data_IF_257949833633
#
_entry.id   IF_257949833633
#
_cell.length_a   1.000
_cell.length_b   1.000
_cell.length_c   1.000
_cell.angle_alpha   90.00
_cell.angle_beta   90.00
_cell.angle_gamma   90.00
#
_symmetry.space_group_name_H-M   'P 1'
#
loop_
_entity.id
_entity.type
_entity.pdbx_description
1 polymer ?
#
# COMPACT_ATOMS: atom_id res chain seq x y z
N UNK A 1 9.58 16.35 -4.95
CA UNK A 1 7.97 15.23 -5.05
C UNK A 1 8.61 13.96 -5.09
N UNK A 2 8.18 12.93 -4.41
CA UNK A 2 8.61 11.36 -4.17
C UNK A 2 7.85 10.60 -5.74
N UNK A 3 8.59 9.84 -6.04
CA UNK A 3 7.79 8.66 -7.16
C UNK A 3 7.05 7.86 -6.31
N UNK A 4 5.95 7.89 -6.30
CA UNK A 4 4.85 6.43 -5.34
C UNK A 4 4.29 5.65 -6.02
N UNK A 5 3.41 4.50 -5.47
CA UNK A 5 3.02 3.77 -6.19
C UNK A 5 1.90 3.02 -4.75
N UNK A 6 0.78 2.72 -5.17
CA UNK A 6 0.05 1.68 -4.63
C UNK A 6 -0.36 0.55 -5.41
N UNK A 7 -0.21 -0.46 -4.61
CA UNK A 7 -0.49 -1.93 -4.82
C UNK A 7 -1.29 -2.11 -3.89
N UNK A 8 -2.86 -2.62 -4.66
CA UNK A 8 -3.68 -3.74 -4.73
C UNK A 8 -3.48 -4.62 -5.23
N UNK A 9 -3.50 -5.85 -3.98
CA UNK A 9 -3.45 -7.39 -4.22
C UNK A 9 -4.37 -7.98 -5.20
N UNK A 10 -5.64 -7.55 -5.35
CA UNK A 10 -6.99 -7.85 -5.73
C UNK A 10 -7.55 -6.69 -6.21
N UNK A 11 -8.12 -6.83 -6.92
CA UNK A 11 -9.38 -5.70 -7.80
C UNK A 11 -10.94 -5.51 -6.87
N UNK A 12 -10.84 -6.42 -6.27
CA UNK A 12 -12.43 -6.19 -5.19
C UNK A 12 -13.21 -6.61 -6.13
N UNK A 13 -13.22 -7.14 -6.95
CA UNK A 13 -14.27 -7.56 -7.72
C UNK A 13 -15.05 -9.08 -6.71
N UNK A 14 -14.80 -9.43 -5.90
CA UNK A 14 -16.02 -10.53 -5.35
C UNK A 14 -16.68 -9.30 -3.82
N UNK A 15 -16.02 -7.92 -3.95
CA UNK A 15 -16.87 -7.44 -3.17
C UNK A 15 -18.42 -6.24 -3.27
N UNK A 16 -18.87 -5.85 -2.43
CA UNK A 16 -20.12 -5.03 -2.82
C UNK A 16 -20.18 -4.12 -3.89
N UNK A 17 -21.03 -3.61 -4.61
CA UNK A 17 -21.35 -2.45 -5.37
C UNK A 17 -22.81 -1.74 -4.96
N UNK A 18 -22.42 -0.61 -4.12
CA UNK A 18 -23.14 0.26 -3.13
C UNK A 18 -23.97 1.25 -4.29
N UNK A 19 -23.75 1.27 -5.67
CA UNK A 19 -24.17 1.96 -6.62
C UNK A 19 -24.52 1.88 -7.68
N UNK A 20 -24.47 0.49 -7.84
CA UNK A 20 -25.11 -0.61 -9.33
C UNK A 20 -25.31 -1.60 -9.11
N UNK A 21 -25.67 -2.75 -9.82
CA UNK A 21 -25.72 -4.13 -9.76
C UNK A 21 -24.38 -4.73 -10.55
N UNK A 22 -23.78 -4.12 -10.95
CA UNK A 22 -22.32 -4.83 -11.57
C UNK A 22 -21.71 -5.55 -10.15
N UNK A 23 -21.20 -7.17 -10.62
CA UNK A 23 -20.76 -7.83 -9.62
C UNK A 23 -19.32 -8.41 -10.26
N UNK A 24 -18.61 -9.32 -9.53
CA UNK A 24 -17.43 -10.14 -9.86
C UNK A 24 -16.30 -9.37 -11.08
N UNK A 25 -16.42 -9.38 -12.34
CA UNK A 25 -15.11 -8.75 -13.41
C UNK A 25 -15.82 -7.58 -13.70
N UNK A 26 -16.97 -7.42 -13.61
CA UNK A 26 -17.62 -5.92 -14.21
C UNK A 26 -17.21 -4.92 -13.05
N UNK A 27 -17.74 -5.70 -11.67
CA UNK A 27 -16.99 -4.69 -10.76
C UNK A 27 -16.08 -4.67 -10.90
N UNK A 28 -14.82 -5.37 -10.45
CA UNK A 28 -13.42 -5.51 -10.89
C UNK A 28 -13.11 -4.58 -11.74
N UNK A 29 -13.56 -4.53 -13.26
CA UNK A 29 -13.50 -3.29 -14.10
C UNK A 29 -13.52 -1.86 -13.43
N UNK A 30 -14.23 -1.92 -12.83
CA UNK A 30 -15.44 -0.75 -12.14
C UNK A 30 -14.05 -0.17 -11.07
N UNK A 31 -14.11 -0.83 -9.99
CA UNK A 31 -13.02 -0.51 -9.22
C UNK A 31 -11.62 -0.43 -9.57
N UNK A 32 -11.16 -1.34 -10.42
CA UNK A 32 -9.68 -0.58 -11.37
C UNK A 32 -9.88 0.52 -11.98
N UNK A 33 -11.10 1.35 -12.87
CA UNK A 33 -11.38 2.79 -12.96
C UNK A 33 -10.92 3.66 -11.74
N UNK A 34 -12.00 3.40 -10.86
CA UNK A 34 -12.18 3.72 -9.57
C UNK A 34 -10.60 4.59 -8.82
N UNK A 35 -9.52 3.34 -8.62
CA UNK A 35 -7.97 3.05 -8.47
C UNK A 35 -7.54 4.26 -9.50
N UNK A 36 -7.56 4.10 -10.35
CA UNK A 36 -6.63 5.06 -11.52
C UNK A 36 -6.92 6.22 -11.30
N UNK A 37 -8.88 6.57 -11.13
CA UNK A 37 -9.22 8.40 -10.89
C UNK A 37 -8.20 8.45 -9.46
N UNK A 38 -7.99 7.69 -8.70
CA UNK A 38 -7.74 8.25 -7.50
C UNK A 38 -6.17 8.44 -7.39
N UNK A 39 -5.44 7.98 -8.35
CA UNK A 39 -4.09 7.98 -8.32
C UNK A 39 -3.90 9.22 -9.71
N UNK A 40 -5.01 9.81 -10.52
CA UNK A 40 -5.17 10.72 -11.29
C UNK A 40 -5.13 12.19 -10.06
N UNK A 41 -5.76 11.94 -9.17
CA UNK A 41 -5.88 12.94 -7.72
C UNK A 41 -4.45 13.22 -6.81
N UNK A 42 -4.51 11.89 -6.30
CA UNK A 42 -2.89 11.99 -5.88
C UNK A 42 -1.19 11.89 -6.43
N UNK A 43 -1.56 11.39 -7.99
CA UNK A 43 -0.26 11.53 -8.57
C UNK A 43 0.46 10.35 -8.22
N UNK A 44 0.18 9.13 -7.39
CA UNK A 44 0.60 7.36 -7.53
C UNK A 44 0.40 7.09 -8.84
N UNK A 45 1.47 6.07 -8.79
CA UNK A 45 1.06 4.67 -10.11
C UNK A 45 0.14 3.88 -8.95
N UNK A 46 -0.25 3.12 -10.24
CA UNK A 46 -1.11 1.78 -9.52
C UNK A 46 -1.12 0.40 -10.47
N UNK A 47 -0.66 -0.70 -9.24
CA UNK A 47 -0.40 -1.66 -9.86
C UNK A 47 -1.22 -2.69 -9.17
N UNK A 48 -1.85 -3.93 -9.25
CA UNK A 48 -2.15 -5.16 -8.79
C UNK A 48 -1.31 -6.24 -8.91
N UNK A 49 -1.33 -7.00 -8.37
CA UNK A 49 -1.83 -8.37 -8.34
C UNK A 49 -2.62 -9.56 -9.20
N UNK A 50 -2.28 -10.68 -9.33
CA UNK A 50 -3.28 -11.93 -10.11
C UNK A 50 -4.57 -12.06 -8.79
N UNK A 51 -3.83 -11.61 -6.97
CA UNK A 51 -5.19 -12.08 -6.82
C UNK A 51 -6.92 -11.78 -6.81
N UNK A 52 -7.46 -12.52 -6.91
CA UNK A 52 -8.83 -12.10 -6.67
C UNK A 52 -9.66 -12.37 -5.80
N UNK A 53 -10.68 -11.34 -5.55
CA UNK A 53 -11.35 -11.14 -4.67
C UNK A 53 -12.73 -11.95 -4.10
N UNK A 54 -12.63 -12.81 -3.32
CA UNK A 54 -13.98 -13.79 -2.90
C UNK A 54 -14.80 -13.41 -1.87
N UNK A 55 -14.95 -12.10 -1.83
CA UNK A 55 -15.73 -12.09 -0.36
C UNK A 55 -14.84 -12.20 1.09
N UNK A 56 -15.75 -12.31 2.11
CA UNK A 56 -15.17 -12.30 3.16
C UNK A 56 -14.59 -13.48 3.38
N UNK A 57 -13.38 -13.28 3.74
CA UNK A 57 -12.35 -14.29 4.31
C UNK A 57 -12.00 -14.51 5.83
N UNK A 58 -12.05 -15.25 6.53
CA UNK A 58 -12.44 -15.36 7.92
C UNK A 58 -10.72 -15.36 9.16
N UNK A 59 -9.90 -15.61 7.96
CA UNK A 59 -8.46 -15.74 8.18
C UNK A 59 -7.41 -15.61 7.27
N UNK A 60 -5.68 -15.10 7.58
CA UNK A 60 -4.90 -15.04 6.78
C UNK A 60 -4.65 -16.07 5.58
N UNK A 61 -4.85 -17.25 6.53
CA UNK A 61 -4.29 -19.07 6.41
C UNK A 61 -5.57 -19.37 5.40
N UNK A 62 -6.70 -19.05 5.21
CA UNK A 62 -7.76 -19.46 4.36
C UNK A 62 -7.20 -18.60 2.54
N UNK A 63 -7.23 -17.21 3.01
CA UNK A 63 -6.80 -16.30 1.77
C UNK A 63 -5.75 -16.79 1.29
N UNK A 64 -5.01 -17.15 2.09
CA UNK A 64 -3.57 -17.20 1.60
C UNK A 64 -3.40 -18.95 0.75
N UNK A 65 -4.40 -20.12 0.99
CA UNK A 65 -4.48 -21.26 0.37
C UNK A 65 -5.47 -21.21 -0.77
N UNK A 66 -6.25 -19.95 -0.56
CA UNK A 66 -6.99 -19.96 -1.67
C UNK A 66 -6.58 -18.89 -2.72
N UNK A 67 -5.80 -17.92 -2.55
CA UNK A 67 -4.42 -17.05 -3.72
C UNK A 67 -3.84 -17.81 -3.85
N UNK A 68 -2.89 -19.11 -3.83
CA UNK A 68 -1.46 -19.47 -4.10
C UNK A 68 -0.88 -18.57 -3.75
N UNK A 69 -0.47 -18.18 -2.11
CA UNK A 69 0.72 -17.48 -1.55
C UNK A 69 1.85 -17.42 -2.20
N UNK A 70 2.33 -18.42 -3.12
CA UNK A 70 3.73 -18.46 -3.61
C UNK A 70 3.77 -17.60 -4.91
N UNK A 71 1.89 -17.63 -5.87
CA UNK A 71 2.13 -16.82 -7.26
C UNK A 71 1.85 -15.30 -6.66
N UNK A 72 1.22 -14.64 -5.17
CA UNK A 72 1.38 -13.69 -5.12
C UNK A 72 2.36 -13.14 -4.37
N UNK A 73 3.37 -13.46 -4.10
CA UNK A 73 4.76 -13.24 -3.19
C UNK A 73 5.31 -13.40 -4.52
N UNK A 74 5.26 -14.00 -5.29
CA UNK A 74 6.27 -13.42 -6.85
C UNK A 74 5.88 -12.19 -7.43
N UNK A 75 4.42 -11.91 -7.74
CA UNK A 75 3.87 -10.65 -8.14
C UNK A 75 4.36 -9.40 -7.37
N UNK A 76 4.01 -9.47 -5.89
CA UNK A 76 4.61 -8.40 -5.31
C UNK A 76 6.55 -8.36 -5.12
N UNK A 77 6.98 -9.59 -5.07
CA UNK A 77 8.38 -9.58 -4.96
C UNK A 77 9.13 -8.88 -6.34
N UNK A 78 8.37 -9.03 -7.85
CA UNK A 78 8.46 -8.51 -9.50
C UNK A 78 8.32 -6.89 -8.85
N UNK A 79 7.21 -6.75 -8.57
CA UNK A 79 6.91 -5.61 -8.12
C UNK A 79 8.26 -4.52 -7.56
N UNK A 80 8.57 -4.77 -6.38
CA UNK A 80 9.49 -4.24 -5.45
C UNK A 80 10.51 -4.32 -6.59
N UNK A 81 11.12 -5.38 -6.88
CA UNK A 81 12.38 -5.44 -8.01
C UNK A 81 12.63 -4.57 -9.10
N UNK A 82 11.65 -4.34 -9.65
CA UNK A 82 11.11 -3.33 -10.87
C UNK A 82 11.12 -2.15 -10.52
N UNK A 83 10.39 -1.54 -9.56
CA UNK A 83 9.71 -0.58 -8.99
C UNK A 83 11.29 0.08 -8.03
N UNK A 84 11.84 -0.99 -7.18
CA UNK A 84 12.66 -0.58 -6.19
C UNK A 84 12.44 0.40 -5.28
N UNK A 85 11.41 0.40 -4.20
CA UNK A 85 11.08 1.53 -3.09
C UNK A 85 12.07 1.34 -2.14
N UNK A 86 12.59 2.68 -1.92
CA UNK A 86 13.02 3.40 -0.46
C UNK A 86 12.48 2.78 1.29
N UNK A 87 11.03 2.70 0.89
CA UNK A 87 10.17 2.67 1.84
C UNK A 87 9.02 1.88 0.83
N UNK A 88 8.25 1.19 2.31
CA UNK A 88 7.13 0.25 1.87
C UNK A 88 6.29 0.81 3.13
N UNK A 89 5.12 0.39 3.00
CA UNK A 89 4.13 0.80 4.31
C UNK A 89 3.23 -0.02 3.66
N UNK A 90 2.75 -0.92 4.31
CA UNK A 90 1.69 -1.59 4.63
C UNK A 90 0.26 -1.17 5.53
N UNK A 91 -0.69 -1.06 5.47
CA UNK A 91 -1.92 -0.94 6.13
C UNK A 91 -1.98 -1.62 7.41
N UNK A 92 -2.15 -2.93 7.37
CA UNK A 92 -2.73 -3.88 7.95
C UNK A 92 -1.68 -4.65 9.09
N UNK A 93 -1.85 -5.19 9.93
CA UNK A 93 -1.13 -6.02 10.83
C UNK A 93 -1.43 -7.21 10.41
N UNK A 94 -0.42 -8.08 10.63
CA UNK A 94 -0.49 -9.77 10.02
C UNK A 94 -0.88 -10.89 10.60
N UNK A 95 -2.05 -10.07 11.34
CA UNK A 95 -2.84 -10.83 12.68
C UNK A 95 -4.67 -10.62 12.41
N UNK A 96 -5.23 -11.51 13.55
CA UNK A 96 -6.62 -10.62 13.62
C UNK A 96 -7.05 -9.96 14.09
N UNK A 97 -6.01 -8.39 14.21
CA UNK A 97 -6.23 -7.36 14.46
C UNK A 97 -6.86 -6.33 13.28
N UNK A 98 -6.36 -7.41 12.00
CA UNK A 98 -6.36 -6.86 10.83
C UNK A 98 -7.94 -6.67 10.42
N UNK A 99 -8.86 -7.65 10.98
CA UNK A 99 -10.43 -7.71 10.83
C UNK A 99 -10.73 -8.13 9.96
N UNK A 100 -9.93 -8.69 8.62
CA UNK A 100 -10.24 -9.33 7.43
C UNK A 100 -9.48 -10.47 6.88
N UNK A 101 -9.56 -11.64 6.90
CA UNK A 101 -8.24 -12.82 6.05
C UNK A 101 -7.39 -11.91 4.90
N UNK A 102 -8.07 -11.29 3.69
CA UNK A 102 -7.19 -10.24 3.05
C UNK A 102 -6.19 -9.51 3.49
N UNK A 103 -6.84 -8.42 4.24
CA UNK A 103 -6.06 -7.49 5.18
C UNK A 103 -4.64 -8.33 5.91
N UNK A 104 -5.30 -9.34 6.72
CA UNK A 104 -3.90 -9.73 6.94
C UNK A 104 -2.99 -10.81 6.09
N UNK A 105 -3.18 -11.65 5.23
CA UNK A 105 -2.83 -12.06 4.06
C UNK A 105 -1.77 -10.94 3.57
N UNK A 106 -2.46 -9.54 3.16
CA UNK A 106 -1.46 -8.65 2.58
C UNK A 106 -0.71 -8.35 3.17
N UNK A 107 -0.55 -8.32 4.77
CA UNK A 107 0.64 -7.67 6.02
C UNK A 107 1.61 -8.82 5.56
N UNK A 108 1.21 -10.21 5.49
CA UNK A 108 2.18 -11.40 5.56
C UNK A 108 3.07 -11.50 4.83
N UNK A 109 2.18 -11.20 3.29
CA UNK A 109 2.60 -11.05 1.88
C UNK A 109 3.86 -9.99 2.08
N UNK A 110 3.34 -8.84 2.59
CA UNK A 110 4.49 -7.49 2.36
C UNK A 110 5.91 -7.87 2.64
N UNK A 111 5.54 -8.48 4.40
CA UNK A 111 6.78 -8.51 5.21
C UNK A 111 7.99 -9.74 4.57
N UNK A 112 6.92 -10.61 4.10
CA UNK A 112 8.11 -12.18 3.05
C UNK A 112 8.23 -11.09 1.95
N UNK A 113 7.77 -10.32 0.97
CA UNK A 113 8.07 -9.83 -0.34
C UNK A 113 9.13 -8.46 0.16
N UNK A 114 9.09 -7.99 1.45
CA UNK A 114 10.38 -7.16 1.83
C UNK A 114 11.79 -8.03 2.16
N UNK A 115 11.45 -9.34 2.52
CA UNK A 115 13.29 -10.26 2.52
C UNK A 115 13.26 -10.63 1.41
N UNK A 116 11.92 -11.05 0.58
CA UNK A 116 12.43 -12.37 -0.37
C UNK A 116 12.86 -11.36 -1.98
N UNK A 117 12.43 -9.80 -2.00
CA UNK A 117 13.19 -9.07 -3.57
C UNK A 117 14.39 -8.92 -3.03
N UNK A 118 15.24 -9.08 -1.98
CA UNK A 118 16.52 -8.91 -1.63
C UNK A 118 17.15 -10.38 -1.73
N UNK A 119 16.94 -11.32 -2.01
CA UNK A 119 17.38 -12.69 -1.82
C UNK A 119 17.32 -13.24 -3.65
N UNK A 120 18.47 -13.50 -3.91
CA UNK A 120 18.75 -13.62 -5.87
C UNK A 120 18.36 -14.90 -5.51
N UNK A 121 18.51 -15.68 -4.36
CA UNK A 121 18.06 -17.30 -4.49
C UNK A 121 16.24 -17.58 -4.74
N UNK A 122 15.46 -16.29 -3.97
CA UNK A 122 14.14 -16.84 -4.50
C UNK A 122 13.65 -15.66 -5.88
N UNK A 123 13.21 -16.58 -6.66
CA UNK A 123 11.99 -16.09 -7.61
C UNK A 123 13.48 -16.02 -8.61
N UNK A 124 14.56 -16.62 -8.72
CA UNK A 124 16.27 -16.55 -10.14
C UNK A 124 15.33 -16.47 -11.33
N UNK A 125 13.93 -16.74 -11.87
CA UNK A 125 14.01 -16.26 -12.97
C UNK A 125 13.53 -14.90 -13.39
N UNK A 126 13.18 -14.64 -12.12
CA UNK A 126 12.73 -12.57 -12.18
C UNK A 126 14.04 -11.92 -12.59
N UNK A 127 14.82 -12.71 -12.31
CA UNK A 127 16.54 -12.13 -12.76
C UNK A 127 17.00 -12.38 -13.95
N UNK A 128 16.30 -13.40 -14.71
CA UNK A 128 16.75 -13.77 -16.14
C UNK A 128 15.86 -12.85 -16.87
N UNK A 129 14.39 -12.60 -16.45
CA UNK A 129 13.91 -11.12 -17.09
C UNK A 129 14.29 -9.64 -16.87
N UNK A 130 15.59 -9.61 -16.42
CA UNK A 130 15.98 -8.55 -16.49
C UNK A 130 15.75 -7.12 -15.14
N UNK A 131 14.89 -7.51 -14.24
CA UNK A 131 15.00 -7.45 -12.78
C UNK A 131 16.47 -7.54 -11.76
N UNK A 132 16.41 -6.83 -11.10
CA UNK A 132 17.96 -7.19 -9.94
C UNK A 132 17.39 -6.78 -8.50
N UNK A 133 17.51 -7.97 -7.41
CA UNK A 133 17.45 -7.98 -6.09
C UNK A 133 17.46 -6.66 -5.78
N UNK A 134 16.18 -6.29 -4.43
CA UNK A 134 16.11 -4.77 -4.35
C UNK A 134 16.01 -5.00 -3.09
N UNK A 135 16.52 -4.30 -1.72
CA UNK A 135 16.42 -4.60 -0.81
C UNK A 135 15.88 -2.95 -0.24
N UNK A 136 14.49 -2.88 0.40
CA UNK A 136 14.20 -1.57 0.28
C UNK A 136 14.73 -1.18 1.95
N UNK A 137 14.94 -0.08 2.03
CA UNK A 137 15.91 0.56 3.48
C UNK A 137 14.62 -0.06 4.57
N UNK A 138 13.66 0.23 4.65
CA UNK A 138 12.41 -0.15 5.97
C UNK A 138 10.89 -0.56 5.20
N UNK A 139 10.43 -1.55 5.90
CA UNK A 139 8.80 -1.65 5.65
C UNK A 139 8.45 -0.89 6.96
N UNK A 140 6.80 -0.55 7.21
CA UNK A 140 6.38 0.32 7.80
C UNK A 140 4.87 0.00 8.00
N UNK A 141 4.17 -0.21 9.32
CA UNK A 141 3.17 -0.85 9.36
C UNK A 141 2.66 0.91 9.75
N UNK A 142 1.37 1.26 8.75
CA UNK A 142 0.61 2.55 9.24
C UNK A 142 -0.69 2.19 9.91
N UNK A 143 -0.24 2.27 11.33
CA UNK A 143 -0.86 1.92 12.47
C UNK A 143 -2.57 3.16 12.52
N UNK A 144 -3.51 2.48 12.82
CA UNK A 144 -4.60 3.48 12.62
C UNK A 144 -5.75 3.09 14.10
N UNK A 145 -6.70 4.25 14.15
CA UNK A 145 -7.67 3.85 14.95
C UNK A 145 -9.13 3.95 14.64
N UNK A 146 -9.80 3.13 14.56
CA UNK A 146 -11.22 2.58 13.58
C UNK A 146 -12.23 1.66 14.22
N UNK A 147 -12.96 2.40 15.32
CA UNK A 147 -13.86 1.26 15.61
C UNK A 147 -13.83 0.90 17.21
N UNK A 148 -13.47 -0.11 17.36
CA UNK A 148 -12.87 -0.55 18.48
C UNK A 148 -11.62 -1.06 19.15
N UNK A 149 -11.31 -1.06 17.31
CA UNK A 149 -9.51 -1.27 17.24
C UNK A 149 -8.65 0.39 17.85
N UNK A 150 -8.00 0.23 18.12
CA UNK A 150 -7.04 1.48 18.98
C UNK A 150 -5.54 -0.02 18.43
N UNK A 151 -4.61 1.04 17.33
CA UNK A 151 -3.43 0.06 17.01
C UNK A 151 -2.28 1.37 17.21
N UNK A 152 -2.71 2.69 17.51
CA UNK A 152 -2.28 3.54 18.01
C UNK A 152 -1.09 3.79 19.02
N UNK A 153 0.15 4.22 19.17
CA UNK A 153 0.66 3.91 20.75
C UNK A 153 1.82 5.38 20.50
N UNK A 154 2.16 5.80 21.69
CA UNK A 154 3.00 6.74 22.05
C UNK A 154 4.44 6.79 21.55
N UNK A 155 5.12 5.77 21.43
CA UNK A 155 6.12 5.05 20.76
C UNK A 155 6.43 4.99 19.63
N UNK A 156 5.43 5.40 18.47
CA UNK A 156 4.96 5.31 17.23
C UNK A 156 5.63 6.28 16.14
N UNK A 157 6.31 6.43 15.33
CA UNK A 157 6.64 7.76 14.74
C UNK A 157 5.30 8.25 14.54
N UNK A 158 5.49 9.45 14.45
CA UNK A 158 3.88 10.52 13.97
C UNK A 158 4.86 11.57 12.88
N UNK A 159 3.51 11.39 12.04
CA UNK A 159 3.98 12.29 10.69
C UNK A 159 2.58 13.13 10.89
N UNK A 160 2.57 14.36 10.53
CA UNK A 160 1.75 15.15 10.28
C UNK A 160 1.30 15.68 9.15
N UNK A 161 0.28 14.59 8.61
CA UNK A 161 -0.14 15.00 6.60
C UNK A 161 -1.49 15.97 6.27
N UNK A 162 -1.54 16.62 7.80
CA UNK A 162 -2.46 17.90 7.45
C UNK A 162 -1.69 18.94 6.86
N UNK A 163 -0.46 19.21 6.28
CA UNK A 163 0.29 20.00 6.21
C UNK A 163 -0.32 20.69 4.65
N UNK A 164 -0.40 22.56 4.67
CA UNK A 164 -0.55 22.66 3.10
C UNK A 164 0.22 22.72 2.14
N UNK A 165 -0.07 22.26 1.19
CA UNK A 165 0.82 22.64 -0.39
C UNK A 165 0.43 24.10 -0.79
N UNK A 166 1.21 25.29 -0.75
CA UNK A 166 1.09 26.13 -1.76
C UNK A 166 0.97 26.05 -3.30
N UNK A 167 1.56 25.48 -3.46
CA UNK A 167 1.57 25.31 -5.42
C UNK A 167 0.15 24.39 -5.73
N UNK A 168 -0.14 23.43 -4.76
CA UNK A 168 -1.42 22.85 -5.18
C UNK A 168 -2.67 23.51 -4.81
N UNK A 169 -2.39 24.09 -3.65
CA UNK A 169 -3.31 24.56 -2.75
C UNK A 169 -4.79 24.54 -2.31
N UNK A 170 -4.23 23.48 -1.87
CA UNK A 170 -4.87 22.19 -0.65
C UNK A 170 -3.60 21.56 0.06
N UNK A 171 -4.55 20.93 1.01
CA UNK A 171 -3.40 20.10 2.64
C UNK A 171 -3.72 18.93 1.93
N UNK A 172 -2.89 18.06 2.61
CA UNK A 172 -2.31 16.74 1.99
C UNK A 172 -4.30 15.73 2.64
N UNK A 173 -4.07 16.27 3.80
CA UNK A 173 -5.66 15.64 3.88
C UNK A 173 -6.96 15.55 2.60
N UNK A 174 -6.94 17.24 2.21
CA UNK A 174 -7.83 17.59 1.29
C UNK A 174 -7.98 16.55 -0.29
N UNK A 175 -6.81 16.13 -0.73
CA UNK A 175 -5.90 15.56 -1.53
C UNK A 175 -6.03 14.49 -1.25
N UNK A 176 -6.18 14.02 -0.30
CA UNK A 176 -6.28 12.21 0.05
C UNK A 176 -8.01 11.73 0.26
N UNK A 177 -8.48 12.88 1.03
CA UNK A 177 -10.07 12.63 1.03
C UNK A 177 -10.66 12.62 -0.51
N UNK A 178 -9.85 13.59 -1.35
CA UNK A 178 -10.71 13.67 -2.76
C UNK A 178 -10.18 12.25 -3.67
N UNK A 179 -9.33 11.53 -3.54
CA UNK A 179 -8.94 10.73 -3.81
C UNK A 179 -9.59 9.41 -3.85
N UNK A 180 -9.71 9.35 -2.11
CA UNK A 180 -10.18 8.02 -1.66
C UNK A 180 -12.35 8.30 -1.99
N UNK A 181 -12.38 9.47 -2.25
CA UNK A 181 -13.97 10.11 -2.85
C UNK A 181 -14.43 9.18 -4.21
N UNK A 182 -12.98 8.82 -4.86
CA UNK A 182 -13.05 8.06 -6.23
C UNK A 182 -14.00 6.44 -6.64
N UNK A 183 -13.69 5.89 -5.08
CA UNK A 183 -13.86 4.57 -4.35
C UNK A 183 -15.57 4.51 -4.52
N UNK A 184 -16.53 5.03 -6.23
CA UNK A 184 -17.97 4.91 -5.65
C UNK A 184 -18.01 4.06 -5.24
N UNK A 185 -17.97 2.73 -6.21
CA UNK A 185 -18.76 1.53 -5.77
C UNK A 185 -18.71 1.01 -4.43
N UNK A 186 -17.94 1.54 -3.40
CA UNK A 186 -18.08 1.35 -2.29
C UNK A 186 -18.51 2.15 -1.22
N UNK A 187 -19.44 3.42 -1.62
CA UNK A 187 -20.03 4.44 -0.53
C UNK A 187 -19.37 5.47 -0.48
N UNK A 188 -17.79 5.56 -0.66
CA UNK A 188 -16.75 6.51 -0.38
C UNK A 188 -16.70 7.67 -0.20
N UNK A 189 -17.37 8.40 0.37
CA UNK A 189 -16.91 10.27 0.41
C UNK A 189 -16.51 10.21 1.74
N UNK A 190 -15.53 11.34 2.08
CA UNK A 190 -15.23 11.59 2.95
C UNK A 190 -14.75 13.31 3.25
N UNK A 191 -15.10 14.06 4.29
CA UNK A 191 -14.98 14.99 4.58
C UNK A 191 -13.86 15.64 4.01
N UNK A 192 -13.38 16.95 3.50
CA UNK A 192 -11.85 17.32 3.81
C UNK A 192 -11.72 17.74 4.81
N UNK A 193 -10.77 17.60 5.23
CA UNK A 193 -9.82 17.61 6.81
C UNK A 193 -8.89 18.72 6.15
N UNK A 194 -9.31 19.67 7.06
CA UNK A 194 -7.88 20.86 6.99
C UNK A 194 -7.56 20.77 8.38
N UNK A 195 -5.99 21.77 8.75
CA UNK A 195 -5.44 21.36 10.08
C UNK A 195 -4.39 20.33 9.93
N UNK A 196 -3.94 20.21 11.25
CA UNK A 196 -3.46 18.82 12.09
C UNK A 196 -4.22 17.48 11.82
N UNK A 197 -3.10 16.51 10.93
CA UNK A 197 -3.36 15.24 10.77
C UNK A 197 -2.58 14.16 11.46
N UNK A 198 -2.87 13.47 12.34
CA UNK A 198 -1.34 12.51 12.50
C UNK A 198 -1.66 11.28 12.17
N UNK A 199 -0.93 10.71 11.43
CA UNK A 199 -0.77 9.08 11.14
C UNK A 199 0.60 8.27 11.57
N UNK A 200 0.10 7.54 11.98
CA UNK A 200 1.05 6.61 13.09
C UNK A 200 1.92 5.30 12.30
N UNK A 201 3.31 5.39 12.38
CA UNK A 201 4.09 4.31 11.69
C UNK A 201 4.29 3.41 12.76
N UNK A 202 4.73 2.17 12.83
CA UNK A 202 5.73 1.13 13.45
C UNK A 202 6.27 0.59 12.61
N UNK A 203 7.61 0.18 12.39
CA UNK A 203 8.56 -0.60 12.28
C UNK A 203 8.33 -1.71 12.32
N UNK A 204 8.24 -2.85 10.52
CA UNK A 204 8.59 -3.87 11.06
C UNK A 204 9.52 -4.57 10.48
N UNK A 205 10.93 -3.81 9.87
CA UNK A 205 11.58 -4.71 8.95
C UNK A 205 12.71 -3.33 8.77
N UNK A 206 13.72 -3.53 8.48
CA UNK A 206 14.74 -2.94 8.16
C UNK A 206 15.11 -1.83 8.85
N UNK A 207 15.48 -0.72 9.02
CA UNK A 207 16.14 0.82 9.72
C UNK A 207 15.17 1.09 10.36
N UNK A 208 14.50 1.53 11.83
CA UNK A 208 13.32 2.19 11.89
C UNK A 208 13.56 3.71 11.70
N UNK A 209 13.16 4.46 11.28
CA UNK A 209 13.27 6.01 11.16
C UNK A 209 12.74 6.78 12.71
N UNK A 210 13.32 7.50 12.64
CA UNK A 210 12.91 8.44 14.36
C UNK A 210 12.44 9.65 13.87
N UNK A 211 12.56 10.43 13.48
CA UNK A 211 11.83 11.54 13.03
C UNK A 211 10.63 11.50 11.29
N UNK A 212 11.61 11.35 10.49
CA UNK A 212 10.90 11.04 9.51
C UNK A 212 10.54 10.12 8.71
N UNK A 213 9.57 9.59 7.49
CA UNK A 213 9.73 8.63 6.73
C UNK A 213 11.33 8.21 6.08
N UNK A 214 11.57 9.83 5.69
CA UNK A 214 12.80 9.56 4.45
C UNK A 214 13.88 9.87 5.64
N UNK A 215 14.05 9.41 6.73
CA UNK A 215 15.57 9.25 7.54
C UNK A 215 16.59 8.06 6.84
N UNK A 216 17.72 9.20 6.77
CA UNK A 216 18.61 7.89 6.03
C UNK A 216 18.69 7.86 4.90
N UNK A 217 17.74 8.01 3.67
CA UNK A 217 17.45 8.14 2.62
C UNK A 217 17.71 9.59 1.99
N UNK A 218 18.74 9.28 0.71
CA UNK A 218 18.87 10.52 0.25
C UNK A 218 18.37 10.83 -0.55
N UNK A 219 17.36 12.45 -0.26
CA UNK A 219 16.29 12.96 -1.24
C UNK A 219 17.08 14.15 -1.69
N UNK A 220 18.06 13.90 -2.30
CA UNK A 220 18.52 15.43 -3.20
C UNK A 220 18.97 14.82 -4.59
N UNK A 221 18.81 15.74 -5.43
CA UNK A 221 19.14 15.64 -6.98
C UNK A 221 20.01 14.90 -7.37
N UNK A 222 21.49 15.18 -6.42
CA UNK A 222 22.32 13.81 -7.04
C UNK A 222 22.06 12.31 -7.00
N UNK A 223 20.75 11.75 -6.47
CA UNK A 223 20.33 10.77 -6.42
C UNK A 223 19.80 10.40 -7.86
N UNK A 224 18.72 11.40 -8.33
CA UNK A 224 18.22 11.06 -9.61
C UNK A 224 19.30 10.92 -10.61
N UNK A 225 20.73 12.22 -10.81
CA UNK A 225 21.42 12.06 -12.16
C UNK A 225 22.31 11.02 -11.88
N UNK A 226 22.00 10.18 -11.22
CA UNK A 226 23.00 8.44 -10.84
C UNK A 226 24.30 8.93 -10.19
N UNK A 227 24.76 10.21 -9.60
CA UNK A 227 25.66 10.58 -8.74
C UNK A 227 26.68 10.71 -9.45
N UNK A 228 26.63 11.69 -10.89
CA UNK A 228 27.48 12.51 -11.99
C UNK A 228 27.87 13.61 -11.01
#
# INVERSE_FOLDING_TARGET
LYRTAYLSLTRGDGGQNLIGDEQGVDLGLIRTQELIAARKIDGAEQYFTRAYEFGYSKSADETLATWDKEKILFDVVWLIRQYQPDIIIKRFPPDNRAGHGHHAASAIIADEAFKAAADPQRFPEQLTAGVKPWQAKRILWNTYNFGSNNTTGEDQLKIDIGGFNPIIGKSYGEIGAEARAMHKSQGEGRPRRRGQLIEYFSSTGGEAPVYSLMDGIDTTWARINGGA
#
